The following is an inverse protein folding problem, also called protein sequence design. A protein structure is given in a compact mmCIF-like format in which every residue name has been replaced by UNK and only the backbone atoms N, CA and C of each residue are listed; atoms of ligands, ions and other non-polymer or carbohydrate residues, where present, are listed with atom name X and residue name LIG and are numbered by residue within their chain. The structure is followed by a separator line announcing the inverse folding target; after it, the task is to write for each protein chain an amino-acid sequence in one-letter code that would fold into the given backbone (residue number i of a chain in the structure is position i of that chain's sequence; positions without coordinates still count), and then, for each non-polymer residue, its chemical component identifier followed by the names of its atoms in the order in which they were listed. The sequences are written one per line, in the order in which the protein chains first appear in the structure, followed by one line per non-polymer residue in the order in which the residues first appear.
data_IF_173148842591
#
_entry.id   IF_173148842591
#
_cell.length_a   1.000
_cell.length_b   1.000
_cell.length_c   1.000
_cell.angle_alpha   90.00
_cell.angle_beta   90.00
_cell.angle_gamma   90.00
#
_symmetry.space_group_name_H-M   'P 1'
#
loop_
_entity.id
_entity.type
_entity.pdbx_description
1 polymer ?
#
# COMPACT_ATOMS: atom_id res chain seq x y z
N UNK A 1 4.03 1.06 -12.54
CA UNK A 1 3.14 0.36 -12.70
C UNK A 1 1.92 1.64 -12.63
N UNK A 2 1.13 2.31 -13.12
CA UNK A 2 0.35 3.46 -13.15
C UNK A 2 -0.97 2.79 -12.57
N UNK A 3 -1.16 3.29 -11.55
CA UNK A 3 -2.66 3.30 -10.35
C UNK A 3 -3.82 3.19 -11.41
N UNK A 4 -3.96 4.15 -12.37
CA UNK A 4 -4.84 4.14 -14.15
C UNK A 4 -4.84 2.92 -14.63
N UNK A 5 -4.14 1.96 -14.11
CA UNK A 5 -4.87 0.44 -14.76
C UNK A 5 -5.93 -0.51 -13.99
N UNK A 6 -5.95 -0.16 -12.83
CA UNK A 6 -7.18 -0.21 -12.19
C UNK A 6 -8.20 0.02 -11.68
N UNK A 7 -9.60 -0.31 -11.94
CA UNK A 7 -10.68 0.25 -11.24
C UNK A 7 -10.83 -0.31 -10.58
N UNK A 8 -10.82 -0.21 -9.37
CA UNK A 8 -10.97 -0.83 -8.15
C UNK A 8 -12.52 -0.03 -7.80
N UNK A 9 -13.23 -1.23 -7.24
CA UNK A 9 -14.40 -1.11 -6.70
C UNK A 9 -14.73 -1.60 -5.40
N UNK A 10 -14.66 -0.16 -4.57
CA UNK A 10 -14.97 -0.23 -2.93
C UNK A 10 -15.93 -0.47 -2.57
N UNK A 11 -16.24 -1.31 -1.34
CA UNK A 11 -17.63 -1.56 -0.94
C UNK A 11 -18.36 -0.32 -0.50
N UNK A 12 -19.67 -0.55 -0.13
CA UNK A 12 -20.26 0.83 -0.02
C UNK A 12 -20.11 0.61 1.56
N UNK A 13 -20.40 1.72 2.16
CA UNK A 13 -19.95 2.07 3.91
C UNK A 13 -21.09 1.35 4.91
N UNK A 14 -22.11 0.92 3.96
CA UNK A 14 -23.46 0.04 4.48
C UNK A 14 -22.67 -1.33 4.62
N UNK A 15 -22.06 -1.75 3.62
CA UNK A 15 -21.54 -3.37 3.86
C UNK A 15 -20.42 -3.27 4.62
N UNK A 16 -20.13 -2.70 5.63
CA UNK A 16 -19.02 -2.43 6.67
C UNK A 16 -19.46 -2.50 8.07
N UNK A 17 -18.36 -2.74 8.78
CA UNK A 17 -18.72 -2.46 10.16
C UNK A 17 -18.62 -0.84 10.51
N UNK A 18 -18.05 0.01 9.53
CA UNK A 18 -17.79 1.12 9.63
C UNK A 18 -16.64 1.78 10.49
N UNK A 19 -16.06 0.70 10.57
CA UNK A 19 -14.56 0.46 11.30
C UNK A 19 -13.52 1.77 10.64
N UNK A 20 -12.91 2.26 10.87
CA UNK A 20 -11.48 3.34 10.00
C UNK A 20 -10.49 2.47 10.64
N UNK A 21 -9.18 2.62 9.77
CA UNK A 21 -8.10 1.78 9.23
C UNK A 21 -7.52 2.28 10.51
N UNK A 22 -7.10 3.39 10.93
CA UNK A 22 -6.74 3.68 12.18
C UNK A 22 -7.31 2.92 13.47
N UNK A 23 -8.08 2.57 13.75
CA UNK A 23 -9.49 1.96 14.79
C UNK A 23 -8.97 0.23 14.60
N UNK A 24 -8.33 -0.35 13.45
CA UNK A 24 -8.99 -1.40 12.68
C UNK A 24 -7.51 -1.73 13.77
N UNK A 25 -7.56 -3.12 14.25
CA UNK A 25 -6.56 -3.73 15.20
C UNK A 25 -5.91 -4.80 14.36
N UNK A 26 -4.88 -4.79 14.28
CA UNK A 26 -3.64 -5.36 13.73
C UNK A 26 -2.40 -6.60 14.25
N UNK A 27 -2.38 -7.37 14.12
CA UNK A 27 -1.75 -8.43 14.81
C UNK A 27 -0.54 -9.15 13.25
N UNK A 28 0.96 -8.50 14.15
CA UNK A 28 2.37 -8.70 13.52
C UNK A 28 2.35 -10.53 13.25
N UNK A 29 3.01 -10.86 11.55
CA UNK A 29 2.72 -11.56 11.38
C UNK A 29 3.62 -12.67 12.42
N UNK A 30 4.79 -12.16 12.56
CA UNK A 30 5.31 -13.02 14.22
C UNK A 30 4.52 -13.49 15.10
N UNK A 31 4.07 -12.72 15.54
CA UNK A 31 2.89 -12.86 16.81
C UNK A 31 1.57 -13.70 16.30
N UNK A 32 1.35 -14.08 15.38
CA UNK A 32 0.14 -14.48 14.57
C UNK A 32 -0.27 -16.02 15.27
N UNK A 33 0.83 -16.68 15.35
CA UNK A 33 0.69 -17.62 15.85
C UNK A 33 -0.26 -18.14 17.72
N UNK A 34 0.74 -16.84 18.44
CA UNK A 34 0.43 -17.01 19.54
C UNK A 34 -1.05 -15.98 19.59
N UNK A 35 -1.27 -15.37 18.39
CA UNK A 35 -3.02 -14.97 18.57
C UNK A 35 -3.94 -16.06 18.10
N UNK A 36 -3.31 -17.75 17.09
CA UNK A 36 -4.48 -18.09 17.15
C UNK A 36 -4.34 -19.03 18.57
N UNK A 37 -3.75 -19.05 19.00
CA UNK A 37 -3.27 -20.04 20.61
C UNK A 37 -4.27 -18.82 21.88
N UNK A 38 -4.01 -18.16 21.69
CA UNK A 38 -4.80 -17.03 22.33
C UNK A 38 -6.48 -16.81 22.58
N UNK A 39 -6.63 -16.84 20.70
CA UNK A 39 -8.25 -17.04 20.27
C UNK A 39 -8.87 -18.74 20.67
N UNK A 40 -8.06 -19.47 20.66
CA UNK A 40 -8.16 -20.89 20.77
C UNK A 40 -8.56 -21.20 22.61
N UNK A 41 -7.34 -20.47 23.71
CA UNK A 41 -7.61 -20.25 24.70
C UNK A 41 -9.25 -19.54 25.38
N UNK A 42 -9.48 -18.49 24.62
CA UNK A 42 -10.71 -17.86 24.98
C UNK A 42 -12.00 -18.74 23.81
N UNK A 43 -12.26 -19.93 24.04
CA UNK A 43 -12.76 -20.64 23.00
C UNK A 43 -13.13 -20.33 21.53
N UNK A 44 -12.75 -19.72 20.71
CA UNK A 44 -12.85 -19.70 19.38
C UNK A 44 -11.61 -21.13 19.12
N UNK A 45 -12.51 -21.41 17.82
CA UNK A 45 -12.78 -22.71 16.93
C UNK A 45 -12.18 -21.90 15.18
N UNK A 46 -11.10 -22.02 15.04
CA UNK A 46 -10.75 -21.79 13.63
C UNK A 46 -10.98 -22.53 12.61
N UNK A 47 -11.91 -22.57 11.44
CA UNK A 47 -11.43 -23.55 10.61
C UNK A 47 -10.93 -23.43 9.27
N UNK A 48 -10.11 -23.57 8.08
CA UNK A 48 -9.91 -23.37 6.81
C UNK A 48 -10.77 -23.59 6.30
N UNK A 49 -10.97 -23.01 4.97
CA UNK A 49 -12.30 -23.02 4.44
C UNK A 49 -11.60 -21.96 3.36
N UNK A 50 -11.75 -22.20 2.01
CA UNK A 50 -12.05 -21.69 0.55
C UNK A 50 -13.37 -21.27 -0.19
N UNK A 51 -13.49 -19.99 0.08
CA UNK A 51 -14.42 -19.17 -0.26
C UNK A 51 -14.35 -18.14 -1.37
N UNK A 52 -15.37 -17.91 -2.43
CA UNK A 52 -15.59 -16.55 -2.69
C UNK A 52 -15.56 -15.62 -2.67
N UNK A 53 -14.28 -14.36 -2.30
CA UNK A 53 -14.07 -13.02 -1.39
C UNK A 53 -15.49 -11.89 -1.38
N UNK A 54 -16.44 -12.34 -2.74
CA UNK A 54 -17.53 -11.34 -2.91
C UNK A 54 -18.62 -11.88 -1.58
N UNK A 55 -18.28 -13.14 -0.93
CA UNK A 55 -19.39 -13.82 -0.11
C UNK A 55 -18.81 -13.23 1.17
N UNK A 56 -17.76 -12.55 1.61
CA UNK A 56 -17.31 -11.96 3.00
C UNK A 56 -17.30 -10.31 2.71
N UNK A 57 -17.47 -9.71 3.85
CA UNK A 57 -17.83 -8.40 4.40
C UNK A 57 -16.57 -7.82 5.10
N UNK A 58 -15.92 -6.82 4.83
CA UNK A 58 -15.08 -5.89 5.58
C UNK A 58 -15.34 -5.22 7.02
N UNK A 59 -14.99 -5.29 7.99
CA UNK A 59 -14.71 -4.72 9.12
C UNK A 59 -14.49 -3.77 8.88
N UNK A 60 -13.52 -3.10 8.07
CA UNK A 60 -13.30 -2.19 7.69
C UNK A 60 -13.84 -1.28 6.95
N UNK A 61 -13.78 0.24 7.35
CA UNK A 61 -14.39 0.91 5.51
C UNK A 61 -13.80 1.73 4.88
N UNK A 62 -11.87 1.92 5.08
CA UNK A 62 -11.29 2.85 4.82
C UNK A 62 -10.74 1.67 3.96
N UNK A 63 -10.03 2.17 2.78
CA UNK A 63 -8.75 1.06 1.77
C UNK A 63 -7.96 1.95 1.28
N UNK A 64 -7.40 1.80 0.99
CA UNK A 64 -5.81 2.41 0.02
C UNK A 64 -5.96 1.74 -0.86
N UNK A 65 -5.95 2.89 -2.34
CA UNK A 65 -6.34 1.80 -3.86
C UNK A 65 -4.85 1.59 -4.28
N UNK A 66 -3.82 2.13 -3.49
CA UNK A 66 -2.32 1.40 -4.06
C UNK A 66 -2.00 0.30 -3.47
N UNK A 67 -2.10 -0.07 -2.76
CA UNK A 67 -2.22 -1.21 -1.11
C UNK A 67 -3.25 -2.15 -2.02
N UNK A 68 -4.16 -1.75 -2.85
CA UNK A 68 -5.35 -2.90 -3.18
C UNK A 68 -4.85 -3.35 -4.50
N UNK A 69 -4.29 -2.21 -5.34
CA UNK A 69 -3.25 -2.53 -6.79
C UNK A 69 -2.20 -3.31 -6.50
N UNK A 70 -1.17 -2.98 -5.53
CA UNK A 70 -0.22 -3.87 -5.23
C UNK A 70 -1.01 -5.48 -4.77
N UNK A 71 -1.69 -5.59 -4.28
CA UNK A 71 -2.09 -7.18 -4.37
C UNK A 71 -2.55 -7.55 -5.88
N UNK A 72 -3.10 -6.83 -5.96
CA UNK A 72 -4.03 -7.48 -7.73
C UNK A 72 -2.66 -7.56 -8.29
N UNK A 73 -1.57 -6.82 -8.47
CA UNK A 73 -0.78 -7.23 -9.07
C UNK A 73 0.18 -8.46 -8.86
N UNK A 74 0.31 -8.62 -7.59
CA UNK A 74 0.32 -9.73 -7.08
C UNK A 74 -0.01 -10.96 -7.75
N UNK A 75 -1.38 -10.94 -7.64
CA UNK A 75 -2.57 -11.79 -8.04
C UNK A 75 -2.78 -12.26 -9.53
N UNK A 76 -1.86 -10.94 -10.45
CA UNK A 76 -1.86 -11.65 -11.89
C UNK A 76 -0.91 -12.33 -11.78
N UNK A 77 0.37 -11.84 -11.31
CA UNK A 77 1.92 -12.15 -11.01
C UNK A 77 2.01 -13.93 -10.97
N UNK A 78 1.02 -14.40 -9.78
CA UNK A 78 0.92 -15.72 -9.02
C UNK A 78 -0.31 -16.40 -9.21
N UNK A 79 -1.24 -16.18 -9.78
CA UNK A 79 -2.32 -16.79 -10.43
C UNK A 79 -3.34 -16.81 -8.86
N UNK A 80 -4.49 -17.72 -9.46
CA UNK A 80 -5.59 -17.78 -8.35
C UNK A 80 -5.11 -18.38 -6.77
N UNK A 81 -5.53 -18.32 -5.86
CA UNK A 81 -4.78 -18.97 -4.70
C UNK A 81 -3.68 -18.97 -3.85
N UNK A 82 -2.68 -18.33 -4.47
CA UNK A 82 -1.59 -18.12 -4.03
C UNK A 82 -1.21 -17.30 -2.75
N UNK A 83 -2.13 -16.79 -2.13
CA UNK A 83 -1.95 -16.01 -1.01
C UNK A 83 -1.97 -16.76 0.50
N UNK A 84 -0.27 -17.21 0.84
CA UNK A 84 0.12 -17.91 1.73
C UNK A 84 -0.59 -18.03 2.98
N UNK A 85 -1.02 -16.71 3.49
CA UNK A 85 -1.56 -15.96 4.55
C UNK A 85 -3.24 -16.43 4.53
N UNK A 86 -4.22 -17.30 5.28
CA UNK A 86 -5.76 -17.09 4.86
C UNK A 86 -6.22 -15.81 5.74
N UNK A 87 -7.20 -15.22 5.20
CA UNK A 87 -7.74 -14.21 6.30
C UNK A 87 -8.63 -14.85 7.12
N UNK A 88 -8.53 -14.10 7.89
CA UNK A 88 -9.43 -14.49 9.60
C UNK A 88 -11.36 -13.74 9.69
N UNK A 89 -11.88 -14.66 9.06
CA UNK A 89 -13.37 -14.06 9.30
C UNK A 89 -14.35 -14.78 10.51
N UNK A 90 -15.22 -14.14 10.99
CA UNK A 90 -15.79 -14.79 11.86
C UNK A 90 -17.03 -15.08 11.02
N UNK A 91 -17.60 -15.91 12.10
CA UNK A 91 -18.85 -17.02 11.99
C UNK A 91 -19.94 -16.49 10.61
N UNK A 92 -20.16 -15.06 10.89
CA UNK A 92 -21.34 -14.11 10.46
C UNK A 92 -20.88 -13.38 8.62
N UNK A 93 -19.34 -13.97 8.32
CA UNK A 93 -18.49 -13.54 7.39
C UNK A 93 -17.97 -12.21 7.40
N UNK A 94 -17.71 -11.34 8.29
CA UNK A 94 -16.80 -10.41 8.31
C UNK A 94 -14.91 -10.75 8.73
N UNK A 95 -14.48 -10.01 7.61
CA UNK A 95 -12.95 -9.98 7.71
C UNK A 95 -12.17 -9.60 8.80
N UNK A 96 -11.42 -9.72 9.46
CA UNK A 96 -10.84 -9.01 10.50
C UNK A 96 -9.32 -8.64 10.32
N UNK A 97 -8.53 -9.43 9.35
CA UNK A 97 -7.02 -9.17 8.84
C UNK A 97 -7.18 -9.38 7.12
N UNK A 98 -6.48 -8.65 6.72
CA UNK A 98 -6.41 -8.80 5.15
C UNK A 98 -7.09 -8.12 4.48
N UNK A 99 -7.51 -6.66 4.69
CA UNK A 99 -8.72 -5.79 3.71
C UNK A 99 -8.76 -5.50 2.69
N UNK A 100 -7.29 -5.14 2.17
CA UNK A 100 -6.77 -5.09 0.82
C UNK A 100 -6.54 -6.24 0.01
N UNK A 101 -5.95 -7.21 0.86
CA UNK A 101 -6.13 -8.60 0.01
C UNK A 101 -7.34 -9.15 -0.27
N UNK A 102 -8.34 -8.94 0.23
CA UNK A 102 -9.60 -9.30 0.41
C UNK A 102 -10.15 -8.13 -0.68
N UNK A 103 -9.98 -7.11 -0.71
CA UNK A 103 -10.94 -6.25 -1.54
C UNK A 103 -9.86 -6.63 -3.40
N UNK A 104 -8.37 -6.83 -3.56
CA UNK A 104 -8.17 -7.51 -4.38
C UNK A 104 -8.63 -8.54 -4.98
N UNK A 105 -8.54 -9.45 -4.05
CA UNK A 105 -9.60 -10.62 -4.44
C UNK A 105 -10.74 -10.76 -4.73
N UNK A 106 -11.77 -9.88 -4.60
CA UNK A 106 -13.00 -9.58 -5.10
C UNK A 106 -13.04 -8.51 -6.10
N UNK A 107 -12.20 -7.61 -6.78
CA UNK A 107 -12.09 -7.13 -7.58
C UNK A 107 -11.42 -7.56 -9.06
N UNK A 108 -10.30 -8.84 -8.60
CA UNK A 108 -9.96 -9.82 -9.23
C UNK A 108 -11.14 -10.79 -9.78
N UNK A 109 -12.11 -11.07 -8.90
CA UNK A 109 -13.40 -12.25 -9.13
C UNK A 109 -12.23 -13.47 -8.98
N UNK A 110 -11.65 -13.36 -7.93
CA UNK A 110 -10.36 -15.10 -7.03
C UNK A 110 -11.20 -15.44 -5.46
N UNK A 111 -11.14 -16.68 -5.29
CA UNK A 111 -11.62 -16.89 -4.38
C UNK A 111 -10.17 -16.89 -3.41
N UNK A 112 -10.77 -16.86 -1.92
CA UNK A 112 -9.43 -16.64 -1.37
C UNK A 112 -9.44 -18.22 -0.29
N UNK A 113 -8.42 -18.05 0.45
CA UNK A 113 -8.04 -19.18 1.92
C UNK A 113 -8.78 -18.43 3.17
N UNK A 114 -9.53 -18.64 4.01
CA UNK A 114 -9.94 -18.18 5.22
C UNK A 114 -9.77 -19.68 6.45
N UNK A 115 -9.65 -18.16 7.47
CA UNK A 115 -9.84 -19.36 9.19
C UNK A 115 -10.98 -18.30 9.09
N UNK A 116 -12.09 -19.47 9.42
CA UNK A 116 -13.11 -19.34 10.05
C UNK A 116 -13.32 -18.96 11.49
N UNK A 117 -13.75 -18.26 12.49
CA UNK A 117 -14.30 -18.21 13.57
C UNK A 117 -15.24 -18.54 14.03
N UNK A 118 -15.76 -19.54 15.00
CA UNK A 118 -16.86 -19.87 15.40
C UNK A 118 -17.68 -18.96 16.00
N UNK A 119 -17.41 -17.44 16.42
CA UNK A 119 -18.02 -16.29 17.13
C UNK A 119 -18.48 -15.62 15.57
N UNK A 120 -19.31 -14.59 16.16
CA UNK A 120 -19.89 -13.60 14.97
C UNK A 120 -18.37 -12.26 15.52
N UNK A 121 -18.61 -11.32 14.59
CA UNK A 121 -17.66 -10.33 14.14
C UNK A 121 -17.32 -9.30 15.66
N UNK A 122 -18.28 -9.07 16.24
CA UNK A 122 -18.23 -8.33 17.29
C UNK A 122 -17.59 -9.02 18.79
N UNK A 123 -17.81 -10.45 18.91
CA UNK A 123 -17.43 -10.99 19.73
C UNK A 123 -15.69 -10.98 19.21
N UNK A 124 -15.52 -11.73 17.71
CA UNK A 124 -14.06 -11.45 17.32
C UNK A 124 -12.99 -10.31 17.28
N UNK A 125 -13.82 -9.08 17.26
CA UNK A 125 -13.01 -7.80 16.97
C UNK A 125 -12.95 -7.96 18.87
N UNK A 126 -13.60 -8.11 19.73
CA UNK A 126 -13.56 -7.77 20.96
C UNK A 126 -12.45 -8.40 21.64
N UNK A 127 -12.12 -9.73 21.12
CA UNK A 127 -11.17 -10.78 21.39
C UNK A 127 -10.21 -9.99 20.96
N UNK A 128 -9.67 -9.66 19.79
CA UNK A 128 -8.50 -8.93 19.26
C UNK A 128 -8.46 -8.44 19.79
N UNK A 129 -9.35 -7.22 20.04
CA UNK A 129 -8.99 -5.82 20.36
C UNK A 129 -8.00 -6.21 22.13
N UNK A 130 -8.23 -7.54 22.80
CA UNK A 130 -7.50 -7.82 24.18
C UNK A 130 -6.54 -8.61 23.99
N UNK A 131 -6.17 -8.77 22.43
CA UNK A 131 -4.92 -9.59 22.64
C UNK A 131 -3.81 -8.67 22.91
N UNK A 132 -2.61 -9.32 23.80
CA UNK A 132 -1.86 -7.86 23.92
C UNK A 132 -0.64 -7.66 23.02
N UNK A 133 -0.39 -8.30 22.61
CA UNK A 133 0.27 -7.80 21.07
C UNK A 133 -0.37 -6.92 19.69
N UNK A 134 -1.75 -6.52 19.90
CA UNK A 134 -2.84 -5.86 18.76
C UNK A 134 -1.97 -4.57 18.74
N UNK A 135 -1.60 -3.80 17.56
CA UNK A 135 -1.22 -2.62 17.28
C UNK A 135 -2.38 -2.16 16.02
N UNK A 136 -2.45 -0.87 16.26
CA UNK A 136 -3.37 0.27 15.17
C UNK A 136 -1.87 0.76 14.28
N UNK A 137 -2.51 0.19 13.29
CA UNK A 137 -1.92 1.31 11.90
C UNK A 137 -2.32 2.81 11.70
N UNK A 138 -1.65 3.61 12.17
CA UNK A 138 -1.90 5.14 11.74
C UNK A 138 -2.28 4.68 10.24
N UNK A 139 -3.61 5.73 9.60
CA UNK A 139 -4.07 6.08 8.76
C UNK A 139 -2.62 5.81 7.35
N UNK A 140 -1.49 6.16 7.62
CA UNK A 140 -0.40 5.96 7.21
C UNK A 140 0.31 5.23 7.47
N UNK A 141 0.61 4.01 7.09
CA UNK A 141 2.16 3.06 7.10
C UNK A 141 3.16 3.74 7.18
N UNK A 142 4.55 3.67 7.68
CA UNK A 142 5.65 3.75 6.99
C UNK A 142 5.70 3.35 5.46
N UNK A 143 5.33 2.32 5.24
CA UNK A 143 5.11 1.33 3.66
C UNK A 143 4.16 2.68 3.03
N UNK A 144 2.90 2.81 3.50
CA UNK A 144 2.02 3.54 2.75
C UNK A 144 2.46 5.00 2.24
N UNK A 145 3.20 5.61 3.39
CA UNK A 145 3.67 7.23 3.32
C UNK A 145 4.82 7.18 2.52
N UNK A 146 5.93 6.21 2.81
CA UNK A 146 6.75 5.91 1.16
C UNK A 146 6.34 4.96 0.45
N UNK A 147 5.40 4.78 -0.31
CA UNK A 147 4.92 4.80 -1.58
C UNK A 147 4.05 6.03 -2.07
N UNK A 148 3.52 6.74 -1.30
CA UNK A 148 2.68 7.93 -1.17
C UNK A 148 3.95 8.96 -1.72
N UNK A 149 4.85 8.99 -1.19
CA UNK A 149 5.83 9.71 -1.13
C UNK A 149 6.71 9.14 -3.00
N UNK A 150 6.71 7.99 -2.90
CA UNK A 150 7.32 7.64 -4.39
C UNK A 150 6.48 8.02 -5.44
N UNK A 151 4.94 8.01 -5.56
CA UNK A 151 4.24 8.10 -6.21
C UNK A 151 4.04 9.46 -6.52
N UNK A 152 3.98 10.19 -5.47
CA UNK A 152 3.71 11.98 -5.43
C UNK A 152 5.00 12.61 -6.27
N UNK A 153 6.14 12.11 -5.88
CA UNK A 153 7.57 12.59 -6.52
C UNK A 153 7.22 12.03 -8.25
N UNK A 154 7.28 11.03 -8.36
CA UNK A 154 6.70 10.69 -10.03
C UNK A 154 5.31 11.30 -10.58
N UNK A 155 4.38 11.41 -9.93
CA UNK A 155 3.62 12.85 -10.67
C UNK A 155 4.12 13.89 -10.73
N UNK A 156 4.81 14.14 -9.55
CA UNK A 156 4.99 15.52 -9.93
C UNK A 156 6.19 15.93 -10.54
N UNK A 157 7.28 15.20 -10.81
CA UNK A 157 8.66 14.91 -11.85
C UNK A 157 7.99 14.59 -13.32
N UNK A 158 6.62 14.14 -13.71
CA UNK A 158 5.62 14.28 -14.77
C UNK A 158 5.27 15.15 -15.42
N UNK A 159 4.47 15.96 -14.02
CA UNK A 159 3.84 17.19 -14.51
C UNK A 159 4.96 18.21 -14.76
N UNK A 160 6.18 18.35 -14.17
CA UNK A 160 7.20 19.04 -13.97
C UNK A 160 7.64 19.13 -15.80
N UNK A 161 7.55 17.75 -15.94
CA UNK A 161 8.59 17.49 -17.47
C UNK A 161 7.58 16.95 -18.21
N UNK A 162 5.72 17.47 -18.21
CA UNK A 162 5.60 17.18 -19.57
C UNK A 162 5.50 17.26 -21.09
N UNK A 163 6.18 18.27 -21.12
CA UNK A 163 6.47 19.02 -22.38
C UNK A 163 7.68 18.38 -22.85
N UNK A 164 8.68 17.60 -21.97
CA UNK A 164 9.67 17.04 -22.05
C UNK A 164 10.40 16.01 -22.56
N UNK A 165 11.33 16.20 -23.79
CA UNK A 165 11.34 14.62 -24.43
C UNK A 165 13.14 14.39 -24.32
N UNK A 166 13.59 12.74 -24.30
CA UNK A 166 14.73 12.81 -24.40
C UNK A 166 15.06 13.23 -25.74
N UNK A 167 16.76 13.58 -25.76
CA UNK A 167 17.08 14.00 -26.57
C UNK A 167 17.45 13.44 -28.25
N UNK A 168 17.64 12.41 -28.11
CA UNK A 168 18.10 11.02 -28.69
C UNK A 168 17.20 10.13 -29.32
N UNK A 169 16.45 9.66 -27.90
CA UNK A 169 15.45 8.86 -28.23
C UNK A 169 13.72 9.30 -28.51
N UNK A 170 13.73 10.51 -28.25
CA UNK A 170 12.50 11.56 -28.14
C UNK A 170 11.45 11.08 -27.16
N UNK A 171 11.71 9.70 -26.57
CA UNK A 171 10.50 9.71 -25.29
C UNK A 171 10.71 10.64 -24.92
N UNK A 172 9.12 10.44 -24.01
CA UNK A 172 9.09 11.24 -22.75
C UNK A 172 10.37 11.35 -21.85
N UNK A 173 10.46 12.51 -21.24
CA UNK A 173 11.93 12.54 -20.20
C UNK A 173 11.42 12.02 -18.88
N UNK A 174 10.52 11.49 -18.52
CA UNK A 174 9.83 10.85 -17.15
C UNK A 174 10.43 9.29 -17.31
N UNK A 175 10.61 8.70 -18.30
CA UNK A 175 11.42 7.29 -18.22
C UNK A 175 12.95 7.80 -17.94
N UNK A 176 13.37 8.70 -18.14
CA UNK A 176 14.92 8.71 -17.69
C UNK A 176 14.46 8.70 -16.26
N UNK A 177 14.06 9.19 -15.54
CA UNK A 177 14.01 9.91 -14.16
C UNK A 177 13.49 8.49 -13.49
N UNK A 178 12.68 7.41 -14.18
CA UNK A 178 11.99 6.50 -13.60
C UNK A 178 13.53 5.26 -13.89
N UNK A 179 14.60 5.31 -14.73
CA UNK A 179 15.51 4.43 -15.36
C UNK A 179 16.20 4.95 -13.65
N UNK A 180 16.48 6.23 -13.63
CA UNK A 180 17.63 6.97 -12.08
C UNK A 180 16.68 6.12 -11.19
N UNK A 181 15.49 6.35 -11.08
CA UNK A 181 14.87 5.51 -9.51
C UNK A 181 15.16 4.53 -9.41
N UNK A 182 15.21 3.41 -10.64
CA UNK A 182 15.13 2.00 -10.29
C UNK A 182 16.64 1.40 -10.12
N UNK A 183 17.90 2.30 -10.73
CA UNK A 183 18.94 2.35 -10.02
C UNK A 183 19.49 2.01 -8.55
N UNK A 184 19.14 3.27 -8.52
CA UNK A 184 18.54 4.08 -6.78
C UNK A 184 18.04 2.98 -5.64
N UNK A 185 16.69 2.43 -6.67
CA UNK A 185 16.05 1.08 -5.79
C UNK A 185 16.75 0.19 -5.38
N UNK A 186 17.31 -0.63 -6.85
CA UNK A 186 18.09 -1.50 -6.91
C UNK A 186 19.94 -1.63 -5.96
N UNK A 187 20.07 -0.59 -5.57
CA UNK A 187 21.02 -0.47 -5.58
C UNK A 187 21.13 -0.16 -3.36
N UNK A 188 19.88 -0.20 -3.34
CA UNK A 188 18.70 -0.49 -1.53
C UNK A 188 18.81 1.16 -1.54
N UNK A 189 18.77 2.18 -2.31
CA UNK A 189 18.21 3.45 -1.73
C UNK A 189 17.21 3.81 -0.89
N UNK A 190 16.87 4.23 0.04
CA UNK A 190 15.96 4.37 1.14
C UNK A 190 14.82 4.89 0.43
N UNK A 191 13.53 5.55 0.34
CA UNK A 191 12.68 5.94 0.06
C UNK A 191 12.74 7.62 -0.58
N UNK A 192 13.15 7.87 0.56
CA UNK A 192 13.57 9.27 0.30
C UNK A 192 14.78 9.69 -1.04
N UNK A 193 15.80 9.02 -0.75
CA UNK A 193 16.62 8.71 -1.82
C UNK A 193 16.21 8.67 -3.07
N UNK A 194 15.34 7.70 -3.45
CA UNK A 194 14.21 6.88 -4.35
C UNK A 194 13.28 8.06 -5.25
N UNK A 195 12.69 9.51 -4.33
CA UNK A 195 11.99 10.49 -4.19
C UNK A 195 13.05 11.62 -5.08
N UNK A 196 14.03 11.36 -4.12
CA UNK A 196 15.14 12.34 -4.59
C UNK A 196 15.83 12.37 -6.55
N UNK A 197 15.90 11.15 -6.49
CA UNK A 197 16.17 10.79 -7.56
C UNK A 197 15.03 10.78 -9.28
N UNK A 198 14.11 10.78 -8.64
CA UNK A 198 12.84 11.13 -9.92
C UNK A 198 12.69 12.50 -9.77
N UNK A 199 13.60 13.24 -8.72
CA UNK A 199 12.69 14.98 -8.84
C UNK A 199 14.29 15.47 -9.35
N UNK A 200 15.66 14.92 -9.14
CA UNK A 200 16.94 15.57 -9.49
C UNK A 200 16.73 17.02 -10.69
N UNK A 201 16.12 15.89 -11.30
CA UNK A 201 15.93 16.98 -12.93
C UNK A 201 15.16 18.59 -12.70
N UNK A 202 14.51 18.18 -12.08
CA UNK A 202 13.07 19.03 -11.92
C UNK A 202 13.47 20.48 -11.85
N UNK A 203 14.86 20.96 -10.59
CA UNK A 203 15.08 22.33 -10.54
C UNK A 203 15.85 22.65 -11.01
N UNK A 204 16.93 22.22 -12.02
CA UNK A 204 17.77 22.37 -13.12
C UNK A 204 17.20 22.33 -14.19
N UNK A 205 16.06 21.43 -14.95
CA UNK A 205 15.63 21.63 -16.29
C UNK A 205 13.99 22.48 -15.91
N UNK A 206 13.43 22.75 -15.23
CA UNK A 206 11.98 23.21 -15.38
C UNK A 206 12.00 24.43 -13.93
N UNK A 207 10.51 24.98 -14.21
CA UNK A 207 10.91 26.21 -13.20
C UNK A 207 10.11 25.88 -11.70
N UNK A 208 10.45 24.92 -11.45
CA UNK A 208 10.40 24.11 -10.02
C UNK A 208 11.69 24.68 -9.21
N UNK A 209 11.50 25.38 -7.96
CA UNK A 209 12.21 25.89 -7.58
C UNK A 209 12.61 24.88 -5.99
N UNK A 210 14.11 24.92 -5.33
CA UNK A 210 14.18 24.31 -4.37
C UNK A 210 12.95 24.17 -3.25
N UNK A 211 12.86 25.48 -2.91
CA UNK A 211 11.37 25.78 -1.83
C UNK A 211 10.26 24.87 -2.08
N UNK A 212 9.43 24.72 -3.84
CA UNK A 212 8.56 24.09 -4.34
C UNK A 212 8.71 22.45 -3.44
N UNK A 213 10.09 21.87 -3.74
CA UNK A 213 10.53 20.54 -3.43
C UNK A 213 9.96 20.73 -1.81
N UNK A 214 10.56 21.42 -1.44
CA UNK A 214 10.44 21.54 0.20
C UNK A 214 9.04 21.33 1.05
N UNK A 215 8.26 22.73 0.20
CA UNK A 215 7.19 22.53 0.16
C UNK A 215 5.97 20.99 0.47
N UNK A 216 6.58 20.65 -0.72
CA UNK A 216 5.78 19.19 -1.24
C UNK A 216 6.22 17.97 -0.60
N UNK A 217 7.45 17.81 -0.06
CA UNK A 217 8.18 16.47 -0.08
C UNK A 217 8.79 16.89 1.32
N UNK A 218 8.97 18.07 1.96
CA UNK A 218 9.83 17.96 3.12
C UNK A 218 11.38 18.56 2.90
N UNK A 219 11.98 19.10 4.05
CA UNK A 219 13.35 19.47 4.18
C UNK A 219 14.66 18.26 3.36
N UNK A 220 14.14 16.90 3.84
CA UNK A 220 14.97 16.03 3.82
C UNK A 220 15.32 15.40 2.47
N UNK A 221 14.12 15.48 1.48
CA UNK A 221 14.10 14.97 -0.01
C UNK A 221 14.57 16.47 -0.83
N UNK A 222 14.43 17.40 -0.30
CA UNK A 222 14.30 18.93 -0.78
C UNK A 222 16.19 18.70 -0.80
N UNK A 223 16.62 18.30 0.37
CA UNK A 223 18.22 18.60 0.51
C UNK A 223 19.01 17.86 -0.73
N UNK A 224 17.68 16.22 -0.42
CA UNK A 224 18.76 15.41 -1.63
C UNK A 224 18.88 16.02 -2.94
N UNK A 225 17.71 16.31 -3.55
CA UNK A 225 17.41 16.82 -4.34
C UNK A 225 18.63 18.12 -5.34
N UNK A 226 18.80 18.84 -3.96
CA UNK A 226 19.60 19.73 -4.71
C UNK A 226 20.99 19.25 -4.50
N UNK A 227 21.46 18.49 -3.27
CA UNK A 227 22.60 17.72 -3.54
C UNK A 227 23.37 16.96 -4.97
N UNK A 228 22.23 16.42 -5.36
CA UNK A 228 21.95 16.00 -6.91
C UNK A 228 21.92 17.30 -8.17
N UNK A 229 21.76 18.52 -7.48
CA UNK A 229 21.61 19.10 -9.45
C UNK A 229 23.07 19.33 -9.39
N UNK A 230 23.18 19.79 -10.72
CA UNK A 230 24.51 19.97 -11.03
C UNK A 230 24.67 21.51 -10.73
N UNK A 231 25.50 22.05 -9.95
CA UNK A 231 25.51 23.49 -9.73
C UNK A 231 26.94 23.46 -10.33
N UNK A 232 27.54 23.30 -11.38
CA UNK A 232 28.18 23.35 -12.16
C UNK A 232 28.39 24.07 -13.35
N UNK A 233 26.34 24.91 -13.65
CA UNK A 233 26.36 25.51 -14.73
C UNK A 233 27.38 27.15 -14.55
N UNK A 234 28.54 27.33 -15.84
CA UNK A 234 28.93 28.26 -15.56
C UNK A 234 28.47 29.61 -16.00
N UNK A 235 28.15 30.69 -15.47
CA UNK A 235 27.45 31.68 -15.94
C UNK A 235 27.68 32.52 -17.63
#
# INVERSE_FOLDING_TARGET
MRLSEFKINKPKASDTMGITRDKMPQVKQDDYQEYKTYLKDNGVTLRPEVIDAKDLKPMQSEFSDQGVAKQMNRNKEKGEGMNPKPLLASSDGYIIDGHHRWLAAVNSGFKVNILRANVDAQELLSLTLKFPRVYFKDIYTEDDEQMDVITKAEQFAQEAHKDHKRKYTGDPYYVHLDEVRNIVKQAGGTVEQQAAALLHDTVEDTSVTPADITKEFGPKIAKLVVELTDVSKPE
#
